data_IF_073582288691
#
_entry.id   IF_073582288691
#
_cell.length_a   1.000
_cell.length_b   1.000
_cell.length_c   1.000
_cell.angle_alpha   90.00
_cell.angle_beta   90.00
_cell.angle_gamma   90.00
#
_symmetry.space_group_name_H-M   'P 1'
#
loop_
_entity.id
_entity.type
_entity.pdbx_description
1 polymer ?
#
# COMPACT_ATOMS: atom_id res chain seq x y z
N UNK A 1 6.55 8.45 -54.85
CA UNK A 1 5.81 8.91 -54.03
C UNK A 1 6.47 9.25 -52.64
N UNK A 2 6.73 10.75 -52.57
CA UNK A 2 7.09 11.11 -51.26
C UNK A 2 5.62 11.66 -50.52
N UNK A 3 5.42 10.97 -49.73
CA UNK A 3 4.50 11.43 -48.61
C UNK A 3 4.91 12.87 -47.84
N UNK A 4 4.86 13.82 -47.49
CA UNK A 4 5.41 14.92 -47.34
C UNK A 4 4.44 14.55 -45.57
N UNK A 5 4.28 14.75 -44.74
CA UNK A 5 3.49 14.89 -43.21
C UNK A 5 4.15 16.50 -43.04
N UNK A 6 3.68 17.25 -42.90
CA UNK A 6 3.63 18.51 -42.24
C UNK A 6 3.86 18.49 -40.66
N UNK A 7 4.44 19.05 -40.17
CA UNK A 7 5.04 18.88 -39.01
C UNK A 7 3.74 19.77 -38.23
N UNK A 8 3.24 19.17 -37.05
CA UNK A 8 2.30 20.17 -36.30
C UNK A 8 2.72 21.52 -35.11
N UNK A 9 2.82 22.08 -35.09
CA UNK A 9 3.39 23.30 -34.52
C UNK A 9 3.21 23.30 -33.31
N UNK A 10 3.93 23.19 -32.04
CA UNK A 10 3.45 23.12 -30.78
C UNK A 10 3.26 24.20 -29.68
N UNK A 11 2.62 25.09 -30.13
CA UNK A 11 3.07 26.59 -29.49
C UNK A 11 1.26 26.80 -29.69
N UNK A 12 0.32 26.87 -29.19
CA UNK A 12 -0.86 28.03 -29.03
C UNK A 12 -1.51 27.96 -27.69
N UNK A 13 -0.51 28.40 -26.60
CA UNK A 13 -1.43 28.88 -25.53
C UNK A 13 -2.28 29.41 -25.27
N UNK A 14 -3.15 29.33 -24.33
CA UNK A 14 -3.99 29.65 -24.21
C UNK A 14 -3.84 30.06 -22.30
N UNK A 15 -2.83 31.20 -21.88
CA UNK A 15 -2.81 31.81 -21.04
C UNK A 15 -4.30 31.96 -20.02
N UNK A 16 -4.22 32.17 -19.04
CA UNK A 16 -5.37 32.33 -18.44
C UNK A 16 -5.23 34.00 -18.50
N UNK A 17 -6.71 34.69 -18.22
CA UNK A 17 -7.23 36.33 -18.62
C UNK A 17 -6.58 37.26 -17.24
N UNK A 18 -5.88 38.36 -17.69
CA UNK A 18 -5.12 38.99 -16.31
C UNK A 18 -6.26 39.14 -15.14
N UNK A 19 -5.83 38.72 -13.87
CA UNK A 19 -6.46 39.31 -12.92
C UNK A 19 -6.22 40.42 -12.25
N UNK A 20 -7.23 41.54 -12.81
CA UNK A 20 -6.69 42.91 -12.90
C UNK A 20 -7.44 43.01 -11.25
N UNK A 21 -6.27 43.87 -10.33
CA UNK A 21 -6.41 44.37 -9.14
C UNK A 21 -7.66 45.03 -8.88
N UNK A 22 -8.13 44.31 -7.80
CA UNK A 22 -9.52 44.57 -7.02
C UNK A 22 -9.16 45.35 -5.79
N UNK A 23 -8.75 46.41 -5.31
CA UNK A 23 -8.59 46.63 -3.98
C UNK A 23 -9.64 47.05 -3.48
N UNK A 24 -10.71 47.11 -2.02
CA UNK A 24 -11.38 47.28 -1.64
C UNK A 24 -11.52 45.90 -0.39
N UNK A 25 -11.59 46.44 1.01
CA UNK A 25 -11.89 47.32 1.82
C UNK A 25 -11.63 46.58 3.05
N UNK A 26 -10.68 46.76 3.85
CA UNK A 26 -10.57 46.32 5.13
C UNK A 26 -11.18 46.97 6.05
N UNK A 27 -12.77 46.95 6.47
CA UNK A 27 -12.69 47.03 8.09
C UNK A 27 -14.42 46.19 8.22
N UNK A 28 -13.93 45.64 9.38
CA UNK A 28 -15.36 45.33 10.03
C UNK A 28 -15.55 43.82 9.50
N UNK A 29 -15.12 42.58 10.28
CA UNK A 29 -15.75 41.28 10.04
C UNK A 29 -16.44 41.36 11.59
N UNK A 30 -17.38 40.70 12.16
CA UNK A 30 -18.36 41.31 13.61
C UNK A 30 -18.27 39.75 13.71
N UNK A 31 -17.61 38.66 13.55
CA UNK A 31 -17.29 37.17 13.91
C UNK A 31 -15.99 36.70 14.72
N UNK A 32 -16.24 37.50 15.84
CA UNK A 32 -15.34 36.77 17.26
C UNK A 32 -15.73 35.34 16.88
N UNK A 33 -15.22 34.23 16.43
CA UNK A 33 -15.12 33.03 16.88
C UNK A 33 -13.84 32.73 17.36
N UNK A 34 -14.10 31.92 18.38
CA UNK A 34 -13.20 31.27 19.60
C UNK A 34 -12.23 30.25 19.14
N UNK A 35 -11.16 31.12 19.03
CA UNK A 35 -9.62 30.18 18.84
C UNK A 35 -9.71 28.87 20.07
N UNK A 36 -10.39 27.94 19.78
CA UNK A 36 -9.75 26.38 19.83
C UNK A 36 -9.08 26.27 18.83
N UNK A 37 -7.62 26.08 19.56
CA UNK A 37 -6.54 25.41 19.29
C UNK A 37 -7.18 24.15 18.76
N UNK A 38 -7.46 23.66 17.54
CA UNK A 38 -7.45 22.00 17.33
C UNK A 38 -6.44 21.46 16.76
N UNK A 39 -5.12 21.97 16.90
CA UNK A 39 -4.26 21.16 17.32
C UNK A 39 -3.61 20.67 18.70
N UNK A 40 -4.38 21.91 19.67
CA UNK A 40 -4.12 20.92 21.11
C UNK A 40 -4.68 19.67 21.27
N UNK A 41 -5.70 19.51 20.95
CA UNK A 41 -6.84 18.10 21.07
C UNK A 41 -5.99 16.94 19.97
N UNK A 42 -5.41 17.11 19.49
CA UNK A 42 -4.74 16.30 17.72
C UNK A 42 -3.16 15.82 18.60
N UNK A 43 -2.31 16.98 19.56
CA UNK A 43 -1.39 16.43 19.84
C UNK A 43 -1.68 15.84 21.02
N UNK A 44 -2.65 15.85 21.90
CA UNK A 44 -2.83 15.11 22.72
C UNK A 44 -3.47 13.73 22.92
N UNK A 45 -3.80 13.31 21.09
CA UNK A 45 -4.15 12.29 20.70
C UNK A 45 -3.12 11.36 20.13
N UNK A 46 -2.30 12.22 19.90
CA UNK A 46 -1.15 11.67 18.74
C UNK A 46 0.20 11.33 20.49
N UNK A 47 -0.40 12.03 21.54
CA UNK A 47 0.65 11.67 22.73
C UNK A 47 0.06 10.06 23.07
N UNK A 48 -0.82 10.33 23.21
CA UNK A 48 -1.52 9.14 24.23
C UNK A 48 -1.26 8.07 23.41
N UNK A 49 -1.43 8.06 22.06
CA UNK A 49 -0.98 6.99 21.45
C UNK A 49 0.09 5.84 21.10
N UNK A 50 1.28 7.28 21.01
CA UNK A 50 2.36 7.29 21.07
C UNK A 50 3.10 5.90 22.20
N UNK A 51 2.52 6.52 23.65
CA UNK A 51 2.50 5.66 24.46
C UNK A 51 1.86 3.89 24.87
N UNK A 52 0.81 4.16 23.93
CA UNK A 52 0.68 2.65 23.84
C UNK A 52 1.56 1.60 22.58
N UNK A 53 2.10 2.91 21.49
CA UNK A 53 2.76 1.77 20.69
C UNK A 53 4.39 1.50 21.36
N UNK A 54 4.85 2.12 22.84
CA UNK A 54 5.90 1.94 23.72
C UNK A 54 6.12 0.85 24.19
N UNK A 55 4.54 -0.13 24.16
CA UNK A 55 4.43 -1.39 25.57
C UNK A 55 4.77 -2.79 24.31
N UNK A 56 5.11 -2.45 22.57
CA UNK A 56 5.14 -3.10 21.69
C UNK A 56 6.14 -2.79 20.85
N UNK A 57 7.04 -3.85 20.94
CA UNK A 57 8.62 -3.33 19.74
C UNK A 57 7.98 -3.88 18.71
N UNK A 58 7.21 -3.80 18.30
CA UNK A 58 7.26 -4.66 16.37
C UNK A 58 5.80 -3.82 15.67
N UNK A 59 5.83 -2.63 15.87
CA UNK A 59 5.46 -1.17 14.92
C UNK A 59 3.80 -1.18 14.02
N UNK A 60 2.92 -2.43 14.88
CA UNK A 60 1.85 -2.69 14.27
C UNK A 60 0.57 -1.29 14.18
N UNK A 61 0.53 -0.96 12.98
CA UNK A 61 -0.38 0.06 12.93
C UNK A 61 -1.70 -0.52 12.95
N UNK A 62 -2.74 0.42 14.24
CA UNK A 62 -4.07 0.26 14.67
C UNK A 62 -4.53 0.07 13.12
N UNK A 63 -5.45 -1.41 12.24
CA UNK A 63 -6.31 -1.57 11.51
C UNK A 63 -6.41 -2.78 11.44
N UNK A 64 -7.45 -3.68 12.51
CA UNK A 64 -8.05 -5.27 12.42
C UNK A 64 -6.64 -6.22 12.34
N UNK A 65 -6.05 -5.82 12.86
CA UNK A 65 -4.83 -7.22 13.91
C UNK A 65 -4.78 -8.30 13.32
N UNK A 66 -4.52 -8.03 12.10
CA UNK A 66 -3.36 -9.24 10.91
C UNK A 66 -2.09 -8.96 11.18
N UNK A 67 -0.97 -9.04 11.81
CA UNK A 67 0.77 -9.57 11.63
C UNK A 67 0.86 -10.03 10.35
N UNK A 68 1.02 -8.98 9.06
CA UNK A 68 1.40 -9.79 7.96
C UNK A 68 2.65 -9.46 7.74
N UNK A 69 3.76 -10.16 7.87
CA UNK A 69 5.09 -9.18 7.60
C UNK A 69 5.49 -8.83 6.22
N UNK A 70 5.85 -7.59 6.20
CA UNK A 70 6.20 -7.11 4.80
C UNK A 70 6.96 -7.44 3.96
N UNK A 71 8.13 -8.36 4.26
CA UNK A 71 8.86 -9.04 3.37
C UNK A 71 8.47 -10.77 3.73
N UNK A 72 8.39 -11.41 2.57
CA UNK A 72 7.88 -12.65 2.77
C UNK A 72 8.79 -13.50 1.77
N UNK A 73 9.45 -14.79 2.37
CA UNK A 73 10.63 -15.87 1.91
C UNK A 73 9.89 -16.58 1.84
N UNK A 74 9.01 -16.69 0.07
CA UNK A 74 8.82 -17.59 -1.06
C UNK A 74 9.24 -18.87 -0.85
N UNK A 75 10.50 -19.17 -1.22
CA UNK A 75 11.26 -20.06 -0.84
C UNK A 75 11.18 -20.71 0.42
N UNK A 76 11.29 -20.38 1.25
CA UNK A 76 11.54 -20.70 2.70
C UNK A 76 10.36 -20.97 2.85
N UNK A 77 9.05 -20.52 2.82
CA UNK A 77 7.77 -21.31 2.88
C UNK A 77 7.44 -22.79 2.30
N UNK A 78 7.63 -22.62 0.74
CA UNK A 78 8.02 -23.48 0.20
C UNK A 78 8.55 -24.47 0.50
N UNK A 79 9.59 -24.51 1.04
CA UNK A 79 11.15 -25.35 1.90
C UNK A 79 9.78 -26.57 2.93
N UNK A 80 9.52 -25.41 3.76
CA UNK A 80 8.38 -25.94 4.60
C UNK A 80 7.66 -27.22 4.06
N UNK A 81 7.27 -26.67 3.22
CA UNK A 81 5.88 -27.63 2.43
C UNK A 81 6.60 -28.94 1.95
N UNK A 82 7.98 -29.43 1.63
CA UNK A 82 8.48 -30.61 1.24
C UNK A 82 8.38 -30.35 -0.33
N UNK A 83 7.86 -29.47 -1.05
CA UNK A 83 7.06 -29.63 -2.36
C UNK A 83 7.95 -28.36 -3.35
N UNK A 84 7.89 -29.21 -4.44
CA UNK A 84 8.97 -28.65 -5.49
C UNK A 84 8.12 -27.39 -6.12
N UNK A 85 8.65 -26.19 -6.52
CA UNK A 85 8.08 -25.19 -7.15
C UNK A 85 6.74 -25.13 -7.77
N UNK A 86 6.93 -26.36 -8.60
CA UNK A 86 5.57 -26.67 -9.65
C UNK A 86 4.55 -27.71 -8.47
N UNK A 87 4.86 -28.54 -7.75
CA UNK A 87 3.83 -28.49 -6.91
C UNK A 87 3.38 -27.70 -5.91
N UNK A 88 4.02 -26.40 -5.65
CA UNK A 88 3.77 -25.35 -4.23
C UNK A 88 2.53 -24.85 -5.23
N UNK A 89 3.15 -24.50 -6.51
CA UNK A 89 2.30 -23.46 -7.69
C UNK A 89 1.07 -24.10 -7.87
N UNK A 90 0.83 -25.28 -8.19
CA UNK A 90 -0.18 -25.84 -8.24
C UNK A 90 -1.12 -26.15 -7.08
N UNK A 91 -0.88 -26.14 -5.82
CA UNK A 91 -0.98 -25.99 -4.41
C UNK A 91 -2.12 -24.80 -4.38
N UNK A 92 -1.35 -23.78 -4.50
CA UNK A 92 -1.90 -22.23 -4.28
C UNK A 92 -2.42 -22.15 -5.28
N UNK A 93 -2.41 -22.38 -6.52
CA UNK A 93 -3.16 -22.22 -7.50
C UNK A 93 -2.58 -20.76 -8.45
N UNK A 94 -1.43 -21.10 -8.22
CA UNK A 94 -0.56 -20.05 -9.22
C UNK A 94 0.12 -20.75 -10.17
N UNK A 95 0.86 -20.06 -11.44
CA UNK A 95 1.25 -20.50 -12.39
C UNK A 95 3.03 -20.52 -11.65
N UNK A 96 3.99 -21.73 -12.49
CA UNK A 96 4.92 -21.87 -11.65
C UNK A 96 6.26 -20.66 -11.56
N UNK A 97 5.81 -20.05 -12.93
CA UNK A 97 6.53 -18.46 -13.37
C UNK A 97 6.22 -17.85 -12.48
N UNK A 98 4.70 -17.29 -11.35
CA UNK A 98 5.04 -16.82 -10.30
C UNK A 98 5.41 -17.15 -8.85
N UNK A 99 5.68 -18.31 -8.82
CA UNK A 99 6.50 -18.85 -7.85
C UNK A 99 8.23 -18.38 -7.63
N UNK A 100 9.17 -18.73 -9.39
CA UNK A 100 9.81 -18.66 -9.55
C UNK A 100 10.24 -17.24 -9.62
N UNK A 101 9.40 -15.98 -9.98
CA UNK A 101 9.46 -14.62 -9.72
C UNK A 101 9.90 -14.07 -8.35
N UNK A 102 8.90 -14.79 -7.78
CA UNK A 102 8.91 -14.35 -6.23
C UNK A 102 10.19 -14.38 -5.14
N UNK A 103 10.43 -16.42 -5.58
CA UNK A 103 11.62 -16.52 -5.05
C UNK A 103 13.54 -16.06 -5.74
N UNK A 104 13.18 -15.75 -6.89
CA UNK A 104 14.08 -14.99 -7.28
C UNK A 104 14.18 -13.15 -7.14
N UNK A 105 12.97 -12.63 -6.35
CA UNK A 105 12.51 -11.51 -6.09
C UNK A 105 12.34 -10.64 -7.51
N UNK A 106 12.35 -11.15 -8.58
CA UNK A 106 11.44 -9.97 -9.35
C UNK A 106 10.55 -9.40 -8.74
N UNK A 107 9.46 -10.17 -8.23
CA UNK A 107 7.86 -9.93 -8.14
C UNK A 107 8.32 -10.10 -6.51
N UNK A 108 6.94 -9.15 -5.99
CA UNK A 108 7.21 -9.45 -4.51
C UNK A 108 5.17 -10.14 -4.74
N UNK A 109 5.01 -11.20 -3.61
CA UNK A 109 3.61 -11.32 -3.53
C UNK A 109 2.83 -10.13 -3.10
N UNK A 110 1.65 -10.05 -3.70
CA UNK A 110 1.00 -8.78 -2.60
C UNK A 110 -0.55 -9.22 -2.45
N UNK A 111 -1.58 -8.72 -1.75
CA UNK A 111 -2.30 -8.33 -1.38
C UNK A 111 -3.08 -9.63 -0.46
N UNK A 112 -4.26 -10.96 -1.23
CA UNK A 112 -4.32 -12.30 -1.10
C UNK A 112 -3.37 -13.30 -0.44
N UNK A 113 -2.36 -12.99 -1.75
CA UNK A 113 -1.10 -14.12 -1.73
C UNK A 113 -0.50 -13.86 -0.59
N UNK A 114 -0.08 -12.67 0.13
CA UNK A 114 0.62 -12.66 1.13
C UNK A 114 0.04 -13.42 2.24
N UNK A 115 -1.08 -12.98 2.66
CA UNK A 115 -2.31 -13.38 3.93
C UNK A 115 -1.92 -15.17 3.81
N UNK A 116 -2.57 -15.71 2.54
CA UNK A 116 -2.10 -17.11 2.11
C UNK A 116 -0.32 -17.57 2.28
N UNK A 117 0.22 -17.30 1.92
CA UNK A 117 1.51 -17.35 2.58
C UNK A 117 2.07 -17.13 4.01
N UNK A 118 1.69 -16.04 4.51
CA UNK A 118 1.75 -16.08 5.89
C UNK A 118 1.12 -17.43 6.75
N UNK A 119 -0.43 -17.70 5.94
CA UNK A 119 -0.86 -18.86 6.79
C UNK A 119 -0.12 -20.19 6.40
N UNK A 120 0.56 -20.36 5.44
CA UNK A 120 1.20 -21.70 5.04
C UNK A 120 2.40 -21.68 5.90
N UNK A 121 3.00 -20.53 6.21
CA UNK A 121 4.49 -20.22 6.81
C UNK A 121 3.84 -21.04 8.05
N UNK A 122 2.98 -20.78 8.70
CA UNK A 122 2.47 -20.77 10.24
C UNK A 122 1.88 -22.43 10.54
N UNK A 123 1.16 -22.87 9.30
CA UNK A 123 0.77 -24.39 9.44
C UNK A 123 1.36 -24.55 7.28
N UNK A 124 2.25 -25.27 7.13
CA UNK A 124 2.46 -26.13 5.43
C UNK A 124 1.92 -26.71 5.32
N UNK A 125 0.46 -27.47 6.16
CA UNK A 125 -0.47 -28.07 5.98
C UNK A 125 -1.61 -27.76 5.75
N UNK A 126 -2.02 -26.27 5.52
CA UNK A 126 -3.51 -25.69 5.74
C UNK A 126 -4.07 -25.91 4.68
N UNK A 127 -3.66 -26.14 3.43
CA UNK A 127 -4.52 -26.01 2.01
C UNK A 127 -5.01 -27.42 1.82
N UNK A 128 -4.28 -28.82 2.43
CA UNK A 128 -4.60 -30.12 2.26
C UNK A 128 -6.03 -30.17 3.26
N UNK A 129 -5.36 -29.84 4.51
CA UNK A 129 -6.29 -29.91 5.73
C UNK A 129 -7.89 -29.34 5.46
N UNK A 130 -7.52 -27.82 4.60
CA UNK A 130 -9.37 -27.27 4.20
C UNK A 130 -9.36 -27.74 2.83
N UNK A 131 -8.55 -28.08 1.86
CA UNK A 131 -9.66 -28.05 0.65
C UNK A 131 -9.36 -29.69 0.71
N UNK A 132 -8.87 -31.05 1.37
CA UNK A 132 -9.10 -32.50 0.77
C UNK A 132 -9.76 -32.76 0.75
N UNK A 133 -11.34 -32.34 0.62
CA UNK A 133 -12.69 -33.51 0.96
C UNK A 133 -12.87 -33.44 -0.21
#
# INVERSE_FOLDING_TARGET
MRLSVIPVDPQEEVGPPPLTHCAADASSSPYGESLVDKDDDFDQLIASLGAVLALTDDGQGLGDGLNIPYAIDVATIRDKTGLSQAAFARRIGVPVGTIRNWEQGRRSPQGPARILLALLDRNPRIVEETLGG
#
